data_IF_204810571816
#
_entry.id   IF_204810571816
#
_cell.length_a   1.000
_cell.length_b   1.000
_cell.length_c   1.000
_cell.angle_alpha   90.00
_cell.angle_beta   90.00
_cell.angle_gamma   90.00
#
_symmetry.space_group_name_H-M   'P 1'
#
loop_
_entity.id
_entity.type
_entity.pdbx_description
1 polymer ?
#
# COMPACT_ATOMS: atom_id res chain seq x y z
N UNK A 1 -72.20 29.12 17.54
CA UNK A 1 -72.08 27.67 18.31
C UNK A 1 -71.57 26.52 17.55
N UNK A 2 -70.72 25.82 18.08
CA UNK A 2 -70.09 24.77 18.05
C UNK A 2 -68.76 25.00 17.09
N UNK A 3 -67.82 24.62 17.18
CA UNK A 3 -66.92 23.80 16.10
C UNK A 3 -65.61 24.55 15.31
N UNK A 4 -64.52 24.83 16.28
CA UNK A 4 -63.47 24.69 15.52
C UNK A 4 -62.20 24.55 16.50
N UNK A 5 -61.94 22.85 16.40
CA UNK A 5 -60.59 22.57 16.72
C UNK A 5 -60.43 20.73 16.09
N UNK A 6 -59.54 21.17 15.05
CA UNK A 6 -58.37 20.15 14.77
C UNK A 6 -57.89 20.42 13.11
N UNK A 7 -56.49 20.76 13.51
CA UNK A 7 -55.57 20.77 12.81
C UNK A 7 -54.23 21.35 13.10
N UNK A 8 -53.65 20.60 14.07
CA UNK A 8 -52.02 21.20 14.28
C UNK A 8 -51.50 19.81 15.12
N UNK A 9 -50.93 19.19 14.25
CA UNK A 9 -50.06 17.42 14.52
C UNK A 9 -49.57 16.73 13.42
N UNK A 10 -49.02 17.42 12.57
CA UNK A 10 -48.49 16.65 11.61
C UNK A 10 -47.22 17.22 10.86
N UNK A 11 -46.21 18.00 11.29
CA UNK A 11 -45.12 17.95 10.72
C UNK A 11 -44.13 18.44 11.61
N UNK A 12 -43.68 17.15 12.48
CA UNK A 12 -42.47 17.03 13.34
C UNK A 12 -41.76 15.93 13.25
N UNK A 13 -42.28 14.84 12.07
CA UNK A 13 -41.68 13.67 11.72
C UNK A 13 -40.29 13.63 10.72
N UNK A 14 -40.08 14.14 10.04
CA UNK A 14 -39.69 14.69 8.83
C UNK A 14 -37.80 15.24 8.87
N UNK A 15 -36.93 15.34 10.07
CA UNK A 15 -35.85 15.95 9.82
C UNK A 15 -34.98 15.28 10.60
N UNK A 16 -35.00 13.93 11.43
CA UNK A 16 -34.11 12.74 11.20
C UNK A 16 -32.94 11.92 10.53
N UNK A 17 -33.58 11.73 9.88
CA UNK A 17 -33.03 10.56 8.45
C UNK A 17 -31.58 11.44 7.85
N UNK A 18 -31.42 12.60 7.76
CA UNK A 18 -30.31 13.33 6.89
C UNK A 18 -29.06 13.11 8.00
N UNK A 19 -28.97 12.95 8.84
CA UNK A 19 -27.76 13.25 9.88
C UNK A 19 -26.92 12.13 9.23
N UNK A 20 -27.05 10.98 9.36
CA UNK A 20 -26.09 9.41 9.52
C UNK A 20 -25.29 9.57 8.34
N UNK A 21 -25.76 9.72 6.99
CA UNK A 21 -24.53 10.03 5.79
C UNK A 21 -23.38 10.84 5.67
N UNK A 22 -23.78 12.02 6.28
CA UNK A 22 -22.31 12.78 6.36
C UNK A 22 -21.25 12.36 7.59
N UNK A 23 -21.59 11.99 8.43
CA UNK A 23 -20.14 11.30 9.29
C UNK A 23 -20.06 10.76 9.07
N UNK A 24 -19.86 9.51 8.03
CA UNK A 24 -19.43 8.57 8.08
C UNK A 24 -18.52 8.79 6.17
N UNK A 25 -19.03 9.79 5.71
CA UNK A 25 -17.50 9.91 4.42
C UNK A 25 -16.92 10.56 4.91
N UNK A 26 -17.16 11.25 6.41
CA UNK A 26 -15.74 12.70 6.99
C UNK A 26 -15.33 11.59 7.38
N UNK A 27 -15.50 10.43 8.10
CA UNK A 27 -14.63 9.50 9.13
C UNK A 27 -13.82 8.58 8.05
N UNK A 28 -14.60 8.16 6.27
CA UNK A 28 -13.56 7.07 5.77
C UNK A 28 -12.93 7.98 5.17
N UNK A 29 -12.55 9.77 4.60
CA UNK A 29 -12.10 10.24 4.53
C UNK A 29 -10.83 10.87 5.12
N UNK A 30 -11.22 11.00 6.07
CA UNK A 30 -10.30 10.83 7.33
C UNK A 30 -9.10 9.96 7.22
N UNK A 31 -9.60 8.41 7.48
CA UNK A 31 -9.04 7.49 7.46
C UNK A 31 -8.04 7.30 5.92
N UNK A 32 -8.40 7.65 5.34
CA UNK A 32 -7.63 7.42 3.74
C UNK A 32 -6.17 8.96 3.99
N UNK A 33 -6.55 10.04 4.41
CA UNK A 33 -5.65 10.83 5.00
C UNK A 33 -4.94 10.61 6.04
N UNK A 34 -4.83 9.96 7.07
CA UNK A 34 -4.13 9.30 7.63
C UNK A 34 -3.57 7.98 6.94
N UNK A 35 -3.52 7.11 6.35
CA UNK A 35 -2.91 6.54 5.74
C UNK A 35 -2.71 6.31 5.06
N UNK A 36 -2.42 7.57 3.77
CA UNK A 36 -2.06 8.32 2.79
C UNK A 36 -0.55 9.24 4.02
N UNK A 37 -0.66 9.72 4.92
CA UNK A 37 0.38 10.12 5.73
C UNK A 37 1.57 8.98 6.16
N UNK A 38 0.24 7.83 6.76
CA UNK A 38 1.50 6.57 7.06
C UNK A 38 2.28 6.53 6.19
N UNK A 39 2.01 6.04 5.28
CA UNK A 39 2.62 5.32 3.45
C UNK A 39 4.07 6.39 3.87
N UNK A 40 4.14 8.05 3.59
CA UNK A 40 4.93 8.71 2.69
C UNK A 40 6.17 8.62 4.11
N UNK A 41 5.85 8.53 5.55
CA UNK A 41 6.36 8.49 6.59
C UNK A 41 7.38 7.42 6.59
N UNK A 42 6.99 5.93 6.19
CA UNK A 42 7.39 4.69 6.45
C UNK A 42 7.84 4.37 5.49
N UNK A 43 8.12 5.19 4.41
CA UNK A 43 8.93 5.12 3.16
C UNK A 43 7.89 3.63 2.18
N UNK A 44 7.15 3.42 1.91
CA UNK A 44 6.59 2.81 1.08
C UNK A 44 7.15 2.61 -0.45
N UNK A 45 6.89 4.11 -0.69
CA UNK A 45 7.33 4.38 -2.00
C UNK A 45 8.70 3.82 -2.39
N UNK A 46 9.79 3.96 -1.50
CA UNK A 46 11.06 3.54 -2.22
C UNK A 46 11.20 2.06 -2.59
N UNK A 47 10.68 1.04 -2.31
CA UNK A 47 10.55 -0.24 -2.31
C UNK A 47 9.34 -0.56 -3.56
N UNK A 48 8.22 0.20 -3.86
CA UNK A 48 6.74 -0.13 -4.15
C UNK A 48 6.60 0.99 -5.31
N UNK A 49 7.50 1.69 -5.86
CA UNK A 49 7.17 2.77 -6.78
C UNK A 49 8.78 2.57 -7.74
N UNK A 50 8.31 2.11 -9.40
CA UNK A 50 9.85 1.93 -10.14
C UNK A 50 10.56 3.23 -10.01
N UNK A 51 11.72 2.72 -10.30
CA UNK A 51 12.57 3.89 -10.67
C UNK A 51 12.94 4.66 -9.61
N UNK A 52 12.55 4.58 -8.43
CA UNK A 52 13.15 4.49 -7.18
C UNK A 52 14.71 4.68 -6.89
N UNK A 53 15.00 3.68 -6.88
CA UNK A 53 16.22 3.08 -6.18
C UNK A 53 17.36 3.73 -7.66
N UNK A 54 16.44 3.75 -9.04
CA UNK A 54 17.74 4.35 -9.87
C UNK A 54 17.64 5.92 -9.41
N UNK A 55 17.46 6.41 -8.43
CA UNK A 55 16.78 7.72 -8.77
C UNK A 55 16.32 8.59 -9.81
N UNK A 56 15.37 8.29 -9.94
CA UNK A 56 14.21 8.28 -11.03
C UNK A 56 12.59 7.99 -11.06
N UNK A 57 12.29 7.96 -9.74
CA UNK A 57 10.65 7.62 -9.44
C UNK A 57 9.90 7.43 -10.48
N UNK A 58 9.35 7.07 -11.00
CA UNK A 58 8.16 6.84 -11.78
C UNK A 58 6.64 6.95 -11.25
N UNK A 59 6.16 8.22 -11.04
CA UNK A 59 5.19 8.42 -10.93
C UNK A 59 3.67 8.54 -11.51
N UNK A 60 4.12 7.83 -12.49
CA UNK A 60 3.03 7.52 -13.20
C UNK A 60 2.57 6.19 -12.74
N UNK A 61 3.51 5.31 -12.15
CA UNK A 61 3.10 4.03 -11.61
C UNK A 61 3.43 4.05 -9.81
N UNK A 62 2.95 5.39 -9.25
CA UNK A 62 3.51 5.33 -8.14
C UNK A 62 2.57 4.22 -7.16
N UNK A 63 3.15 3.55 -6.45
CA UNK A 63 2.95 2.61 -5.81
C UNK A 63 2.76 1.20 -6.45
N UNK A 64 3.49 1.36 -7.84
CA UNK A 64 2.70 0.33 -8.78
C UNK A 64 3.89 -0.97 -9.06
N UNK A 65 4.42 -1.15 -7.77
CA UNK A 65 5.43 -2.11 -7.95
C UNK A 65 7.28 -1.68 -8.47
N UNK A 66 7.90 -2.57 -8.36
CA UNK A 66 9.39 -1.77 -8.08
C UNK A 66 10.02 -2.57 -9.33
N UNK A 67 11.32 -2.37 -10.19
CA UNK A 67 11.84 -2.83 -11.14
C UNK A 67 12.93 -3.08 -10.53
N UNK A 68 13.76 -2.67 -9.03
CA UNK A 68 14.69 -3.37 -8.52
C UNK A 68 14.19 -3.94 -7.33
N UNK A 69 14.50 -5.68 -7.32
CA UNK A 69 14.53 -6.48 -6.17
C UNK A 69 15.95 -6.78 -5.21
N UNK A 70 15.86 -7.03 -4.71
CA UNK A 70 16.73 -7.57 -3.32
C UNK A 70 16.97 -8.42 -3.17
N UNK A 71 18.58 -8.77 -3.18
CA UNK A 71 18.66 -10.34 -3.38
C UNK A 71 18.41 -10.73 -1.93
N UNK A 72 18.45 -11.78 -1.13
CA UNK A 72 18.39 -12.43 0.45
C UNK A 72 18.57 -13.64 0.08
N UNK A 73 20.55 -13.81 0.90
CA UNK A 73 20.90 -15.03 0.55
C UNK A 73 20.51 -15.87 1.08
N UNK A 74 20.58 -17.10 0.28
CA UNK A 74 20.37 -18.26 0.48
C UNK A 74 18.78 -18.81 0.09
N UNK A 75 17.81 -17.42 0.05
CA UNK A 75 16.43 -17.23 0.06
C UNK A 75 15.99 -16.86 -2.00
N UNK A 76 16.72 -16.30 -2.46
CA UNK A 76 17.00 -15.58 -3.95
C UNK A 76 16.19 -14.03 -3.78
N UNK A 77 15.86 -13.44 -4.88
CA UNK A 77 15.17 -12.23 -5.36
C UNK A 77 14.15 -11.73 -5.52
N UNK A 78 13.97 -10.53 -4.18
CA UNK A 78 12.38 -10.45 -4.13
C UNK A 78 12.21 -8.80 -4.08
N UNK A 79 11.09 -8.24 -4.96
CA UNK A 79 10.40 -7.72 -5.51
C UNK A 79 9.34 -6.63 -5.26
N UNK A 80 9.47 -5.25 -4.34
CA UNK A 80 8.59 -4.55 -4.04
C UNK A 80 7.33 -4.95 -4.95
N UNK A 81 6.16 -5.32 -4.00
CA UNK A 81 5.01 -5.85 -5.06
C UNK A 81 4.33 -4.56 -5.71
N UNK A 82 3.17 -4.45 -6.39
CA UNK A 82 2.50 -3.65 -7.14
C UNK A 82 1.09 -3.30 -5.66
N UNK A 83 1.13 -2.30 -5.08
CA UNK A 83 0.75 -2.16 -3.92
C UNK A 83 -1.07 -1.32 -4.45
N UNK A 84 -1.36 -1.18 -5.49
CA UNK A 84 -2.49 -0.43 -6.31
C UNK A 84 -3.64 -1.09 -5.84
N UNK A 85 -4.66 -0.84 -5.95
CA UNK A 85 -6.12 -1.76 -6.20
C UNK A 85 -6.54 -2.21 -7.91
N UNK A 86 -5.63 -2.30 -8.29
CA UNK A 86 -5.53 -3.42 -9.66
C UNK A 86 -5.93 -4.69 -9.24
N UNK A 87 -6.67 -5.67 -10.06
CA UNK A 87 -6.96 -6.54 -9.76
C UNK A 87 -6.34 -7.75 -10.51
N UNK A 88 -5.17 -7.94 -11.16
CA UNK A 88 -4.63 -8.90 -11.98
C UNK A 88 -3.56 -8.58 -11.22
N UNK A 89 -2.86 -7.82 -10.75
CA UNK A 89 -1.32 -7.47 -10.77
C UNK A 89 -0.68 -6.75 -9.35
N UNK A 90 -2.03 -6.33 -8.51
CA UNK A 90 -1.79 -5.58 -7.20
C UNK A 90 -2.97 -6.33 -6.15
N UNK A 91 -3.11 -5.59 -5.21
CA UNK A 91 -4.03 -5.50 -4.15
C UNK A 91 -5.81 -5.29 -4.48
N UNK A 92 -6.30 -5.36 -5.68
CA UNK A 92 -7.54 -4.99 -5.99
C UNK A 92 -8.44 -6.06 -5.33
N UNK A 93 -8.26 -7.17 -5.62
CA UNK A 93 -8.82 -8.58 -5.12
C UNK A 93 -8.69 -8.95 -3.50
N UNK A 94 -8.13 -7.94 -2.92
CA UNK A 94 -8.00 -7.71 -1.32
C UNK A 94 -8.68 -7.08 -0.50
N UNK A 95 -9.09 -7.64 0.51
CA UNK A 95 -9.71 -6.59 1.99
C UNK A 95 -8.98 -5.88 2.27
N UNK A 96 -9.29 -4.51 3.32
CA UNK A 96 -8.76 -3.79 3.66
C UNK A 96 -7.85 -4.69 5.13
N UNK A 97 -8.68 -5.67 5.64
CA UNK A 97 -8.68 -6.61 6.58
C UNK A 97 -7.52 -7.39 6.60
N UNK A 98 -7.54 -8.10 5.37
CA UNK A 98 -6.48 -8.59 4.73
C UNK A 98 -4.86 -8.18 4.15
N UNK A 99 -5.37 -6.92 3.92
CA UNK A 99 -3.99 -5.88 3.59
C UNK A 99 -3.07 -5.86 5.01
N UNK A 100 -4.06 -5.14 6.05
CA UNK A 100 -3.74 -4.89 7.51
C UNK A 100 -2.41 -6.03 8.44
N UNK A 101 -3.36 -7.28 7.93
CA UNK A 101 -3.02 -8.63 8.40
C UNK A 101 -1.78 -8.90 7.84
N UNK A 102 -1.37 -8.28 6.57
CA UNK A 102 -0.04 -9.00 5.59
C UNK A 102 1.22 -7.84 5.80
N UNK A 103 0.65 -6.51 6.08
CA UNK A 103 1.37 -5.34 6.37
C UNK A 103 2.19 -6.13 8.10
N UNK A 104 1.43 -6.37 9.02
CA UNK A 104 1.30 -6.10 10.44
C UNK A 104 1.91 -7.75 10.94
N UNK A 105 1.46 -8.49 10.05
CA UNK A 105 2.10 -10.18 10.52
C UNK A 105 2.85 -11.02 9.45
N UNK A 106 3.23 -10.00 8.23
CA UNK A 106 3.99 -11.38 7.04
C UNK A 106 3.10 -12.17 6.56
N UNK A 107 1.68 -12.24 6.64
CA UNK A 107 1.40 -13.31 6.24
C UNK A 107 0.31 -12.48 5.22
N UNK A 108 0.09 -13.45 3.82
CA UNK A 108 -0.66 -13.07 3.29
C UNK A 108 -1.66 -13.70 2.63
N UNK A 109 -3.23 -12.94 2.38
CA UNK A 109 -4.93 -14.12 2.11
C UNK A 109 -4.16 -15.65 1.29
N UNK A 110 -2.94 -15.60 0.07
CA UNK A 110 -2.92 -16.58 -0.70
C UNK A 110 -1.90 -17.73 0.47
N UNK A 111 -1.46 -17.17 1.25
CA UNK A 111 -0.80 -18.36 2.61
C UNK A 111 0.79 -18.02 2.35
N UNK A 112 1.55 -17.07 1.55
CA UNK A 112 2.59 -16.73 1.42
C UNK A 112 3.33 -16.30 2.37
N UNK A 113 4.50 -16.05 2.68
CA UNK A 113 5.32 -15.24 4.07
C UNK A 113 5.82 -13.88 2.90
N UNK A 114 5.91 -12.58 3.57
CA UNK A 114 6.56 -11.31 2.77
C UNK A 114 8.19 -11.80 3.30
N UNK A 115 8.85 -11.16 2.25
CA UNK A 115 10.18 -11.37 2.31
C UNK A 115 10.88 -10.39 3.11
N UNK A 116 11.74 -11.00 3.83
CA UNK A 116 12.90 -9.98 4.80
C UNK A 116 13.08 -8.50 4.62
N UNK A 117 12.99 -8.54 3.08
CA UNK A 117 13.16 -7.08 2.59
C UNK A 117 11.92 -6.03 3.72
N UNK A 118 11.17 -6.32 3.45
CA UNK A 118 9.93 -5.72 3.51
C UNK A 118 9.88 -5.85 5.63
N UNK A 119 9.73 -4.58 6.28
CA UNK A 119 10.04 -4.51 7.80
C UNK A 119 8.85 -4.83 8.12
N UNK A 120 8.59 -6.23 8.30
CA UNK A 120 7.28 -6.48 8.99
C UNK A 120 7.39 -6.57 10.72
N UNK A 121 8.98 -6.71 11.61
CA UNK A 121 9.61 -6.57 12.57
C UNK A 121 8.93 -5.24 13.18
N UNK A 122 9.11 -4.14 12.53
CA UNK A 122 8.65 -3.01 12.63
C UNK A 122 7.37 -2.51 12.43
N UNK A 123 6.41 -2.97 11.49
CA UNK A 123 5.17 -2.60 10.96
C UNK A 123 3.88 -3.56 12.39
N UNK A 124 4.40 -4.68 13.18
CA UNK A 124 3.43 -5.21 13.59
C UNK A 124 3.37 -4.21 14.76
N UNK A 125 3.94 -3.18 15.31
CA UNK A 125 3.80 -2.20 16.38
C UNK A 125 2.98 -1.10 15.49
N UNK A 126 2.54 -1.18 14.71
CA UNK A 126 1.32 -0.24 13.90
C UNK A 126 -0.23 -0.83 14.71
N UNK A 127 -0.74 0.55 15.13
CA UNK A 127 -1.87 0.08 15.73
C UNK A 127 -3.14 -0.48 14.76
N UNK A 128 -4.02 -1.20 15.20
CA UNK A 128 -5.10 -1.67 14.08
C UNK A 128 -5.37 -0.49 13.62
N UNK A 129 -5.89 0.80 13.92
CA UNK A 129 -6.47 1.75 13.08
C UNK A 129 -5.35 1.94 12.06
N UNK A 130 -3.63 2.29 12.43
CA UNK A 130 -2.88 2.84 11.02
C UNK A 130 -3.12 2.12 10.20
N UNK A 131 -3.16 0.31 10.36
CA UNK A 131 -2.92 -0.67 9.36
C UNK A 131 -4.13 -0.75 9.05
N UNK A 132 -5.24 -0.31 9.35
CA UNK A 132 -6.08 -0.40 8.36
C UNK A 132 -6.64 1.06 7.46
N UNK A 133 -6.20 1.93 8.55
CA UNK A 133 -6.15 3.59 7.67
C UNK A 133 -4.74 3.35 6.26
N UNK A 134 -3.80 2.48 6.21
CA UNK A 134 -2.80 2.11 4.92
C UNK A 134 -3.36 1.82 4.09
N UNK A 135 -4.48 0.35 4.23
CA UNK A 135 -4.95 -0.32 3.61
C UNK A 135 -6.33 0.64 2.96
N UNK A 136 -6.48 1.33 3.79
CA UNK A 136 -8.01 2.19 3.15
C UNK A 136 -7.26 3.51 1.80
N UNK A 137 -6.06 3.86 2.06
CA UNK A 137 -5.24 4.79 1.33
C UNK A 137 -4.84 4.02 0.09
N UNK A 138 -4.45 2.52 0.33
CA UNK A 138 -3.63 2.02 -0.92
C UNK A 138 -5.11 1.27 -1.88
N UNK A 139 -6.20 1.20 -1.28
CA UNK A 139 -7.75 1.44 -1.82
C UNK A 139 -7.88 2.10 -2.45
N UNK A 140 -7.84 3.53 -2.05
CA UNK A 140 -8.27 4.41 -2.83
C UNK A 140 -7.47 4.92 -3.91
N UNK A 141 -6.07 4.26 -4.14
CA UNK A 141 -5.31 4.57 -5.08
C UNK A 141 -5.88 4.68 -6.67
N UNK A 142 -5.68 5.09 -7.69
CA UNK A 142 -5.67 4.41 -9.08
C UNK A 142 -5.26 3.27 -9.13
N UNK A 143 -5.93 2.23 -10.24
CA UNK A 143 -4.56 1.12 -10.70
C UNK A 143 -4.57 1.09 -11.09
N UNK A 144 -2.84 0.61 -11.27
CA UNK A 144 -1.94 0.37 -11.71
C UNK A 144 -1.70 -1.14 -12.57
N UNK A 145 -1.60 -1.27 -13.74
CA UNK A 145 -1.36 -2.55 -14.38
C UNK A 145 0.18 -2.42 -14.42
N UNK A 146 0.88 -3.32 -13.26
CA UNK A 146 2.35 -3.45 -13.42
C UNK A 146 2.23 -4.72 -12.75
N UNK A 147 2.74 -5.59 -13.92
CA UNK A 147 3.27 -7.30 -13.41
C UNK A 147 4.98 -6.97 -12.91
N UNK A 148 5.10 -6.85 -11.30
CA UNK A 148 6.07 -7.12 -10.92
C UNK A 148 7.14 -7.93 -11.65
N UNK A 149 8.57 -8.32 -11.60
CA UNK A 149 9.02 -9.38 -12.08
C UNK A 149 9.31 -10.27 -10.51
N UNK A 150 9.77 -11.87 -10.05
CA UNK A 150 9.85 -12.52 -9.82
C UNK A 150 8.84 -13.08 -8.97
N UNK A 151 9.02 -13.23 -8.01
CA UNK A 151 9.94 -13.35 -7.07
C UNK A 151 11.03 -14.53 -7.63
N UNK A 152 12.58 -14.87 -7.55
CA UNK A 152 13.34 -15.31 -8.10
C UNK A 152 14.02 -16.63 -7.11
N UNK A 153 13.72 -17.76 -7.26
CA UNK A 153 14.59 -18.43 -6.15
C UNK A 153 15.94 -18.28 -5.90
N UNK A 154 17.07 -18.99 -5.38
CA UNK A 154 18.01 -18.74 -5.49
C UNK A 154 19.03 -19.11 -6.19
N UNK A 155 18.79 -19.93 -7.25
CA UNK A 155 19.19 -20.67 -8.56
C UNK A 155 18.93 -20.16 -9.48
N UNK A 156 18.01 -18.94 -9.65
CA UNK A 156 16.93 -18.22 -11.17
C UNK A 156 17.40 -16.82 -11.19
N UNK A 157 17.95 -16.85 -12.04
CA UNK A 157 18.56 -15.36 -12.83
C UNK A 157 17.65 -14.62 -12.70
N UNK A 158 17.76 -12.85 -12.04
CA UNK A 158 16.51 -12.68 -11.91
C UNK A 158 16.88 -11.87 -13.53
N UNK A 159 15.54 -11.40 -14.08
CA UNK A 159 15.12 -10.35 -15.05
C UNK A 159 15.42 -8.92 -15.16
N UNK A 160 15.43 -8.20 -14.60
CA UNK A 160 15.42 -6.81 -13.71
C UNK A 160 16.21 -6.42 -12.67
N UNK A 161 16.48 -5.32 -12.65
CA UNK A 161 17.70 -4.23 -11.45
C UNK A 161 17.64 -5.19 -10.28
N UNK A 162 18.80 -5.84 -9.54
CA UNK A 162 19.24 -6.39 -8.07
C UNK A 162 20.00 -5.17 -7.63
N UNK A 163 19.32 -4.88 -6.67
CA UNK A 163 20.25 -4.31 -5.06
C UNK A 163 20.75 -5.74 -4.52
N UNK A 164 22.14 -5.70 -4.26
CA UNK A 164 22.95 -6.63 -3.74
C UNK A 164 23.84 -6.25 -2.70
N UNK A 165 23.38 -6.83 -1.37
CA UNK A 165 24.94 -6.60 -0.40
C UNK A 165 25.89 -7.38 -0.48
N UNK A 166 27.04 -7.08 -0.93
CA UNK A 166 28.37 -7.44 -1.10
C UNK A 166 29.58 -7.01 0.36
N UNK A 167 30.57 -7.93 0.35
CA UNK A 167 31.48 -7.68 1.25
C UNK A 167 32.62 -6.61 0.93
N UNK A 168 32.88 -5.64 1.64
CA UNK A 168 33.76 -4.48 0.86
C UNK A 168 34.74 -5.00 0.07
N UNK A 169 35.73 -6.19 0.44
CA UNK A 169 36.76 -7.06 -0.32
C UNK A 169 36.19 -7.13 -1.72
N UNK A 170 34.85 -7.42 -1.94
CA UNK A 170 34.32 -7.68 -3.55
C UNK A 170 33.97 -6.12 -3.87
N UNK A 171 34.13 -5.31 -3.16
CA UNK A 171 33.21 -4.31 -4.12
C UNK A 171 34.92 -3.03 -5.13
N UNK A 172 33.48 -2.88 -6.26
CA UNK A 172 34.75 -2.72 -7.20
C UNK A 172 33.96 -1.20 -7.40
N UNK A 173 34.89 -0.46 -6.80
CA UNK A 173 34.24 1.25 -7.33
C UNK A 173 34.07 1.23 -8.87
N UNK A 174 32.86 1.63 -9.37
CA UNK A 174 32.77 2.43 -10.76
C UNK A 174 32.93 3.88 -10.92
N UNK A 175 33.80 4.52 -11.84
CA UNK A 175 33.87 5.61 -11.77
C UNK A 175 32.66 6.56 -12.26
N UNK A 176 32.31 7.59 -12.03
CA UNK A 176 31.33 8.66 -12.28
C UNK A 176 31.06 8.48 -13.51
N UNK A 177 29.40 8.62 -13.35
CA UNK A 177 29.36 9.06 -15.31
C UNK A 177 29.93 10.14 -15.83
N UNK A 178 30.52 10.19 -17.34
CA UNK A 178 31.00 11.27 -17.88
C UNK A 178 30.15 12.31 -17.76
N UNK A 179 30.55 13.94 -17.07
CA UNK A 179 29.95 14.85 -16.90
C UNK A 179 29.20 15.19 -18.22
N UNK A 180 28.24 15.93 -18.03
CA UNK A 180 27.13 16.51 -18.97
C UNK A 180 27.51 17.52 -18.76
#
# INVERSE_FOLDING_TARGET
MTNSVRASALALASILLTGVSLGNANAADQQVQRGKYIVSIISCTDCHTPGTFLGKPDMARYLGGSDVGFEVPGLGVFYGSNLTPDKDTGLGNWTKAQIATAITTGHTPDGRILAPPMPVQSFKNLTKSDALAIAAYLKSLPPVVNKVPGPFGPTQKPTSFVYQVIPADKYVPTPPPPGK
#
